data_IF_071053634285
#
_entry.id   IF_071053634285
#
_cell.length_a   1.000
_cell.length_b   1.000
_cell.length_c   1.000
_cell.angle_alpha   90.00
_cell.angle_beta   90.00
_cell.angle_gamma   90.00
#
_symmetry.space_group_name_H-M   'P 1'
#
loop_
_entity.id
_entity.type
_entity.pdbx_description
1 polymer ?
#
# COMPACT_ATOMS: atom_id res chain seq x y z
N UNK A 1 -5.36 14.47 11.26
CA UNK A 1 -4.83 14.12 12.45
C UNK A 1 -3.50 13.50 12.13
N UNK A 2 -2.14 14.30 13.16
CA UNK A 2 -0.91 13.70 12.22
C UNK A 2 -0.95 12.05 13.44
N UNK A 3 -0.58 10.87 12.83
CA UNK A 3 -0.30 10.02 13.30
C UNK A 3 1.22 9.78 13.53
N UNK A 4 1.28 9.76 14.74
CA UNK A 4 2.87 9.96 15.38
C UNK A 4 3.82 8.52 15.14
N UNK A 5 4.71 8.73 14.46
CA UNK A 5 5.62 7.69 13.42
C UNK A 5 5.62 6.96 14.39
N UNK A 6 5.29 6.60 15.67
CA UNK A 6 5.41 5.72 16.16
C UNK A 6 4.13 4.67 16.40
N UNK A 7 3.25 5.12 16.26
CA UNK A 7 2.19 4.47 16.02
C UNK A 7 1.57 3.92 14.88
N UNK A 8 2.22 4.44 13.47
CA UNK A 8 2.12 3.30 12.06
C UNK A 8 2.93 2.51 11.94
N UNK A 9 4.30 2.39 12.89
CA UNK A 9 4.99 1.53 12.80
C UNK A 9 4.32 0.17 13.49
N UNK A 10 3.60 0.69 14.75
CA UNK A 10 3.39 -0.11 15.43
C UNK A 10 2.39 -0.85 14.81
N UNK A 11 1.74 -0.13 14.04
CA UNK A 11 0.19 -0.36 13.26
C UNK A 11 0.72 -1.99 12.52
N UNK A 12 2.01 -1.35 11.85
CA UNK A 12 2.52 -2.43 10.92
C UNK A 12 3.41 -3.77 11.54
N UNK A 13 3.88 -3.46 12.66
CA UNK A 13 4.20 -4.93 13.31
C UNK A 13 3.11 -5.50 13.88
N UNK A 14 1.88 -4.96 14.43
CA UNK A 14 0.73 -5.66 14.61
C UNK A 14 0.30 -6.64 13.72
N UNK A 15 0.39 -5.80 12.23
CA UNK A 15 -0.28 -6.78 10.82
C UNK A 15 0.77 -7.53 11.08
N UNK A 16 2.25 -7.53 10.66
CA UNK A 16 2.63 -8.76 10.70
C UNK A 16 3.07 -9.62 11.76
N UNK A 17 2.17 -9.21 12.95
CA UNK A 17 2.43 -10.01 14.52
C UNK A 17 1.16 -10.98 14.07
N UNK A 18 -0.10 -10.44 13.53
CA UNK A 18 -1.34 -10.77 13.61
C UNK A 18 -1.22 -11.99 12.36
N UNK A 19 -0.64 -11.65 10.97
CA UNK A 19 -1.17 -12.63 10.20
C UNK A 19 0.04 -13.78 10.66
N UNK A 20 1.48 -13.86 10.97
CA UNK A 20 2.26 -14.48 11.48
C UNK A 20 1.45 -15.94 12.20
N UNK A 21 1.08 -15.29 13.55
CA UNK A 21 -0.19 -16.35 14.03
C UNK A 21 -0.74 -16.68 13.38
N UNK A 22 -1.60 -16.45 12.49
CA UNK A 22 -2.89 -16.88 11.99
C UNK A 22 -2.31 -17.67 10.93
N UNK A 23 -1.31 -17.85 10.51
CA UNK A 23 -0.67 -18.23 9.41
C UNK A 23 -0.15 -19.49 9.54
N UNK A 24 0.56 -19.31 10.97
CA UNK A 24 1.20 -20.65 11.86
C UNK A 24 0.13 -21.87 11.78
N UNK A 25 -1.12 -21.10 12.56
CA UNK A 25 -2.13 -22.14 13.50
C UNK A 25 -3.40 -22.62 12.20
N UNK A 26 -3.61 -21.63 11.34
CA UNK A 26 -4.98 -21.70 10.53
C UNK A 26 -4.33 -21.74 8.17
N UNK A 27 -3.24 -21.10 8.14
CA UNK A 27 -2.77 -21.23 7.17
C UNK A 27 -2.52 -19.85 6.73
N UNK A 28 -1.64 -19.76 5.39
CA UNK A 28 -1.73 -18.38 4.84
C UNK A 28 -2.76 -17.82 4.15
N UNK A 29 -3.72 -18.43 3.01
CA UNK A 29 -5.10 -17.80 2.85
C UNK A 29 -6.11 -17.65 4.45
N UNK A 30 -6.24 -18.01 5.35
CA UNK A 30 -6.71 -17.61 6.30
C UNK A 30 -5.89 -16.71 6.68
N UNK A 31 -5.04 -15.92 6.98
CA UNK A 31 -4.19 -15.28 7.39
C UNK A 31 -4.77 -14.15 6.62
N UNK A 32 -4.37 -14.15 4.98
CA UNK A 32 -4.67 -13.13 4.28
C UNK A 32 -6.40 -12.80 4.08
N UNK A 33 -6.95 -13.79 4.33
CA UNK A 33 -8.95 -13.47 4.20
C UNK A 33 -9.20 -12.16 5.66
N UNK A 34 -8.44 -13.15 6.97
CA UNK A 34 -8.80 -12.47 8.02
C UNK A 34 -8.20 -10.91 7.96
N UNK A 35 -7.02 -11.05 8.03
CA UNK A 35 -6.63 -9.41 7.51
C UNK A 35 -7.04 -8.83 6.14
N UNK A 36 -7.68 -9.03 5.63
CA UNK A 36 -8.28 -8.42 4.25
C UNK A 36 -10.24 -7.80 4.78
N UNK A 37 -10.32 -8.84 6.15
CA UNK A 37 -11.68 -8.52 6.15
C UNK A 37 -12.23 -6.88 6.52
N UNK A 38 -12.65 -6.59 5.84
CA UNK A 38 -13.12 -4.46 6.23
C UNK A 38 -11.79 -4.13 5.79
N UNK A 39 -10.73 -4.63 4.78
CA UNK A 39 -9.89 -3.28 4.31
C UNK A 39 -10.33 -2.97 3.34
N UNK A 40 -11.30 -3.05 2.46
CA UNK A 40 -11.58 -2.02 1.46
C UNK A 40 -12.24 -0.92 1.55
N UNK A 41 -13.28 -1.07 2.72
CA UNK A 41 -13.83 0.12 3.39
C UNK A 41 -13.22 1.24 3.97
N UNK A 42 -11.97 0.45 4.63
CA UNK A 42 -10.65 1.19 5.11
C UNK A 42 -10.20 1.90 4.53
N UNK A 43 -9.77 1.17 3.24
CA UNK A 43 -8.66 1.61 2.02
C UNK A 43 -9.76 2.88 1.42
N UNK A 44 -11.21 2.72 1.27
CA UNK A 44 -12.05 3.90 0.41
C UNK A 44 -12.42 4.98 1.78
N UNK A 45 -12.50 4.73 2.84
CA UNK A 45 -12.31 6.16 3.54
C UNK A 45 -11.03 6.81 3.90
N UNK A 46 -10.03 6.12 3.83
CA UNK A 46 -8.67 6.56 3.83
C UNK A 46 -8.31 7.48 1.99
N UNK A 47 -8.09 6.60 1.29
CA UNK A 47 -8.06 7.25 0.10
C UNK A 47 -9.17 8.34 -0.88
N UNK A 48 -10.41 7.88 -0.32
CA UNK A 48 -11.51 8.07 -1.15
C UNK A 48 -11.35 9.78 -1.29
N UNK A 49 -11.16 10.66 -0.07
CA UNK A 49 -11.45 11.89 0.18
C UNK A 49 -9.47 12.51 -0.78
N UNK A 50 -8.86 11.36 -1.18
CA UNK A 50 -7.49 12.30 -1.94
C UNK A 50 -7.82 12.01 -3.65
N UNK A 51 -8.84 10.85 -3.87
CA UNK A 51 -8.70 10.62 -4.98
C UNK A 51 -9.73 10.27 -6.18
N UNK A 52 -10.75 10.31 -5.36
CA UNK A 52 -12.24 10.38 -6.27
C UNK A 52 -12.40 11.80 -6.72
N UNK A 53 -11.76 12.73 -6.57
CA UNK A 53 -12.67 14.45 -6.55
C UNK A 53 -11.07 14.89 -7.95
N UNK A 54 -10.18 14.37 -8.18
CA UNK A 54 -8.80 14.54 -8.94
C UNK A 54 -8.21 13.49 -9.58
N UNK A 55 -7.15 14.21 -10.08
CA UNK A 55 -6.51 12.74 -11.05
C UNK A 55 -5.50 11.68 -9.64
N UNK A 56 -5.21 11.05 -10.33
CA UNK A 56 -4.49 9.87 -9.53
C UNK A 56 -3.30 10.73 -8.93
N UNK A 57 -2.83 11.27 -9.74
CA UNK A 57 -1.26 12.00 -9.24
C UNK A 57 -1.43 12.82 -8.14
N UNK A 58 -2.51 14.00 -8.63
CA UNK A 58 -2.44 14.56 -7.17
C UNK A 58 -3.00 13.99 -6.24
N UNK A 59 -3.77 13.33 -6.25
CA UNK A 59 -4.84 12.46 -4.69
C UNK A 59 -3.61 11.83 -4.04
N UNK A 60 -2.38 10.93 -4.75
CA UNK A 60 -1.09 10.59 -3.95
C UNK A 60 -0.02 11.51 -4.03
N UNK A 61 0.38 12.49 -4.88
CA UNK A 61 0.91 13.63 -4.46
C UNK A 61 0.43 14.36 -2.68
N UNK A 62 -0.68 14.45 -3.01
CA UNK A 62 -1.16 15.08 -1.54
C UNK A 62 -0.78 14.29 -0.28
N UNK A 63 -0.69 12.54 -0.55
CA UNK A 63 -0.33 12.14 0.96
C UNK A 63 0.94 11.66 1.16
N UNK A 64 2.05 12.31 0.60
CA UNK A 64 3.85 12.41 0.27
C UNK A 64 4.04 12.73 1.53
N UNK A 65 3.48 14.08 1.97
CA UNK A 65 4.14 14.01 3.35
C UNK A 65 3.44 13.68 4.77
N UNK A 66 2.30 13.24 4.62
CA UNK A 66 1.83 11.78 5.69
C UNK A 66 2.87 10.71 5.63
N UNK A 67 3.04 9.93 4.38
CA UNK A 67 4.52 9.43 4.43
C UNK A 67 5.13 9.44 4.70
N UNK A 68 6.30 10.33 4.12
CA UNK A 68 7.14 11.25 4.85
C UNK A 68 7.42 10.92 6.70
N UNK A 69 6.06 11.54 7.20
CA UNK A 69 6.24 11.09 9.06
C UNK A 69 6.50 9.95 9.53
N UNK A 70 5.96 8.83 8.60
CA UNK A 70 6.49 7.21 8.53
C UNK A 70 7.58 6.60 7.99
N UNK A 71 8.57 7.73 8.07
CA UNK A 71 10.10 7.27 7.65
C UNK A 71 10.14 6.87 5.91
N UNK A 72 8.56 6.63 5.47
CA UNK A 72 8.63 6.36 3.55
C UNK A 72 9.46 7.85 3.13
N UNK A 73 9.84 7.77 1.97
CA UNK A 73 10.81 8.72 1.02
C UNK A 73 9.60 8.22 -0.13
N UNK A 74 9.09 8.86 -1.09
CA UNK A 74 8.29 8.40 -2.45
C UNK A 74 8.59 9.29 -3.29
N UNK A 75 8.06 9.70 -4.48
CA UNK A 75 7.97 10.42 -6.21
C UNK A 75 6.85 10.05 -6.48
N UNK A 76 6.17 10.92 -7.08
CA UNK A 76 4.67 10.67 -7.90
C UNK A 76 4.93 10.90 -9.40
N UNK A 77 4.64 10.00 -10.42
CA UNK A 77 4.96 10.73 -11.59
C UNK A 77 3.24 10.41 -12.30
N UNK A 78 2.71 11.39 -12.51
CA UNK A 78 1.67 11.33 -13.93
C UNK A 78 2.28 10.66 -15.10
N UNK A 79 1.63 9.07 -15.65
CA UNK A 79 1.59 8.88 -16.73
C UNK A 79 0.16 8.53 -16.80
N UNK A 80 -0.69 9.85 -16.73
CA UNK A 80 -1.97 10.26 -17.66
C UNK A 80 -1.98 10.14 -18.91
N UNK A 81 -2.64 9.20 -19.54
CA UNK A 81 -2.36 9.56 -21.53
C UNK A 81 -3.78 8.42 -22.01
N UNK A 82 -4.28 8.94 -22.91
CA UNK A 82 -5.34 8.26 -23.88
C UNK A 82 -6.34 8.17 -23.37
N UNK A 83 -6.80 8.82 -22.43
CA UNK A 83 -8.04 8.98 -22.08
C UNK A 83 -7.97 7.80 -20.74
N UNK A 84 -6.91 7.77 -19.72
CA UNK A 84 -6.49 7.04 -18.88
C UNK A 84 -5.93 7.66 -17.92
N UNK A 85 -6.52 8.08 -16.09
CA UNK A 85 -5.80 8.69 -15.25
C UNK A 85 -5.36 7.42 -14.75
N UNK A 86 -3.47 7.59 -14.72
CA UNK A 86 -2.75 6.91 -14.41
C UNK A 86 -1.47 7.50 -13.52
N UNK A 87 -0.91 6.70 -12.62
CA UNK A 87 -0.15 7.10 -11.96
C UNK A 87 1.18 5.84 -11.63
N UNK A 88 1.89 6.66 -11.51
CA UNK A 88 3.11 5.72 -11.22
C UNK A 88 3.65 6.32 -9.54
N UNK A 89 3.61 5.15 -8.20
CA UNK A 89 3.99 5.90 -6.94
C UNK A 89 5.38 4.90 -7.05
N UNK A 90 6.33 5.62 -6.74
CA UNK A 90 8.03 5.48 -6.30
C UNK A 90 8.52 5.23 -5.22
N UNK A 91 8.39 4.44 -4.33
CA UNK A 91 8.67 4.33 -2.95
C UNK A 91 10.29 4.06 -2.79
N UNK A 92 11.08 5.26 -2.40
CA UNK A 92 12.83 5.09 -2.44
C UNK A 92 13.27 4.58 -0.86
N UNK A 93 12.44 4.51 0.14
CA UNK A 93 12.46 4.14 1.48
C UNK A 93 11.60 2.89 1.69
N UNK A 94 11.64 2.22 2.34
CA UNK A 94 10.89 1.20 2.79
C UNK A 94 10.83 1.18 4.61
N UNK A 95 10.17 1.36 5.19
CA UNK A 95 9.91 2.00 6.86
C UNK A 95 9.90 0.01 7.57
N UNK A 96 9.12 -1.13 6.45
CA UNK A 96 9.19 -2.24 6.84
C UNK A 96 10.07 -3.25 6.77
N UNK A 97 10.92 -3.26 5.51
CA UNK A 97 11.78 -3.99 5.11
C UNK A 97 12.86 -4.75 6.43
N UNK A 98 13.01 -4.19 7.40
CA UNK A 98 13.99 -4.57 8.37
C UNK A 98 13.04 -5.52 9.48
N UNK A 99 11.86 -4.57 9.82
CA UNK A 99 10.30 -5.39 10.45
C UNK A 99 10.30 -6.76 9.84
N UNK A 100 9.80 -7.13 9.01
CA UNK A 100 9.19 -8.62 8.73
C UNK A 100 10.19 -9.21 8.94
N UNK A 101 11.78 -8.99 9.19
CA UNK A 101 12.54 -10.36 9.06
C UNK A 101 12.39 -10.41 10.48
N UNK A 102 11.85 -9.84 11.93
CA UNK A 102 11.89 -10.26 13.00
C UNK A 102 10.42 -11.23 13.06
N UNK A 103 9.75 -11.16 12.38
CA UNK A 103 8.65 -12.06 11.82
C UNK A 103 8.61 -13.12 10.89
N UNK A 104 10.21 -13.18 10.36
CA UNK A 104 10.35 -14.70 9.50
C UNK A 104 9.59 -14.46 8.04
N UNK A 105 9.43 -12.79 7.71
CA UNK A 105 8.88 -12.71 6.62
C UNK A 105 10.69 -12.05 5.47
N UNK A 106 10.72 -12.58 4.40
CA UNK A 106 11.76 -11.94 3.45
C UNK A 106 10.91 -10.98 2.40
N UNK A 107 9.51 -11.40 2.23
CA UNK A 107 8.93 -10.21 1.46
C UNK A 107 7.85 -9.48 2.28
N UNK A 108 7.67 -8.34 2.59
CA UNK A 108 7.16 -7.64 3.57
C UNK A 108 5.61 -7.30 2.50
N UNK A 109 5.99 -7.19 1.00
CA UNK A 109 5.10 -7.06 0.42
C UNK A 109 3.81 -7.43 0.17
N UNK A 110 4.00 -8.73 0.45
CA UNK A 110 2.58 -10.04 0.53
C UNK A 110 1.50 -9.40 1.64
N UNK A 111 2.13 -9.06 3.25
CA UNK A 111 0.96 -8.62 4.05
C UNK A 111 0.80 -7.12 3.69
N UNK A 112 1.56 -6.67 3.13
CA UNK A 112 1.27 -4.94 3.40
C UNK A 112 0.93 -4.13 1.93
N UNK A 113 1.85 -4.37 0.75
CA UNK A 113 1.77 -3.36 0.03
C UNK A 113 0.42 -4.00 -1.05
N UNK A 114 0.18 -5.52 -1.60
CA UNK A 114 -0.37 -6.46 -2.26
C UNK A 114 -1.95 -6.35 -1.77
N UNK A 115 -1.71 -6.44 -0.18
CA UNK A 115 -2.74 -5.90 0.41
C UNK A 115 -3.69 -4.84 0.11
N UNK A 116 -2.69 -3.81 -0.03
CA UNK A 116 -3.46 -2.37 -0.15
C UNK A 116 -3.92 -2.39 -1.31
N UNK A 117 -2.89 -2.96 -2.56
CA UNK A 117 -3.54 -3.25 -3.80
C UNK A 117 -4.37 -3.39 -3.85
N UNK A 118 -4.80 -5.09 -3.64
CA UNK A 118 -6.44 -5.34 -3.72
C UNK A 118 -7.31 -5.49 -2.93
N UNK A 119 -7.07 -4.56 -1.89
CA UNK A 119 -8.28 -3.23 -0.66
C UNK A 119 -8.38 -1.78 -2.10
N UNK A 120 -7.48 -1.53 -2.41
CA UNK A 120 -7.34 -0.29 -3.47
C UNK A 120 -8.92 -0.68 -4.51
N UNK A 121 -8.37 -2.35 -4.88
CA UNK A 121 -9.42 -2.73 -6.46
C UNK A 121 -10.77 -2.79 -5.90
N UNK A 122 -10.65 -3.43 -5.22
CA UNK A 122 -12.13 -3.64 -4.16
C UNK A 122 -12.90 -2.40 -3.75
N UNK A 123 -12.33 -1.51 -3.03
CA UNK A 123 -12.99 -0.36 -2.53
C UNK A 123 -13.11 0.89 -3.80
N UNK A 124 -12.61 0.50 -5.03
CA UNK A 124 -12.65 2.07 -6.16
C UNK A 124 -12.90 1.03 -7.58
N UNK A 125 -14.07 0.40 -7.86
CA UNK A 125 -14.52 0.04 -8.87
C UNK A 125 -13.75 0.62 -10.61
N UNK A 126 -13.33 -0.27 -11.09
CA UNK A 126 -12.35 0.49 -12.34
C UNK A 126 -11.35 1.17 -12.39
N UNK A 127 -11.08 1.03 -11.04
CA UNK A 127 -9.36 1.23 -10.71
C UNK A 127 -8.58 -0.03 -10.63
N UNK A 128 -7.25 -0.21 -11.40
CA UNK A 128 -6.24 -1.55 -10.94
C UNK A 128 -5.16 -1.04 -10.42
N UNK A 129 -4.75 -1.88 -9.97
CA UNK A 129 -3.20 -1.24 -8.93
C UNK A 129 -2.70 -3.27 -9.52
N UNK A 130 -0.65 -2.35 -9.43
CA UNK A 130 -0.06 -3.41 -9.77
C UNK A 130 1.45 -2.87 -9.31
N UNK A 131 2.32 -4.19 -8.46
CA UNK A 131 3.33 -3.78 -8.24
C UNK A 131 4.53 -3.99 -9.39
N UNK A 132 5.40 -3.28 -9.61
CA UNK A 132 5.65 -3.26 -11.15
C UNK A 132 7.09 -3.98 -10.56
N UNK A 133 7.90 -3.39 -9.30
CA UNK A 133 8.90 -4.04 -8.70
C UNK A 133 9.28 -3.35 -7.51
N UNK A 134 9.55 -4.98 -6.18
CA UNK A 134 10.01 -3.90 -4.81
C UNK A 134 11.21 -4.16 -4.80
N UNK A 135 11.61 -3.45 -3.69
CA UNK A 135 13.01 -3.84 -3.09
C UNK A 135 13.41 -4.69 -2.31
N UNK A 136 12.40 -5.75 -1.77
CA UNK A 136 11.94 -7.02 -0.98
C UNK A 136 12.86 -8.02 -2.12
N UNK A 137 12.45 -7.92 -3.71
CA UNK A 137 12.78 -8.70 -4.73
C UNK A 137 14.33 -8.37 -5.00
N UNK A 138 14.95 -7.27 -4.44
CA UNK A 138 16.24 -6.54 -5.21
C UNK A 138 16.29 -5.80 -5.69
N UNK A 139 15.21 -4.85 -6.40
CA UNK A 139 15.31 -3.90 -6.88
C UNK A 139 15.28 -2.44 -5.88
N UNK A 140 16.12 -1.62 -7.08
CA UNK A 140 16.38 -0.16 -6.06
C UNK A 140 15.32 0.45 -5.43
N UNK A 141 14.57 0.13 -6.08
CA UNK A 141 13.20 1.21 -5.60
C UNK A 141 11.36 0.06 -5.43
N UNK A 142 10.88 0.57 -4.63
CA UNK A 142 9.46 -0.03 -5.07
C UNK A 142 8.71 0.86 -6.00
N UNK A 143 7.59 0.48 -7.25
CA UNK A 143 7.24 0.78 -8.25
C UNK A 143 5.98 0.32 -7.76
N UNK A 144 4.96 1.29 -7.79
CA UNK A 144 3.54 1.05 -8.11
C UNK A 144 2.87 1.60 -9.08
N UNK A 145 2.24 0.50 -9.89
CA UNK A 145 1.15 1.59 -10.64
C UNK A 145 -0.70 1.75 -10.24
N UNK A 146 -1.00 2.55 -10.75
CA UNK A 146 -2.47 2.58 -10.77
C UNK A 146 -3.33 3.39 -11.80
N UNK A 147 -4.53 2.36 -12.13
CA UNK A 147 -4.73 3.32 -13.42
C UNK A 147 -6.48 3.32 -13.14
N UNK A 148 -7.26 3.79 -13.65
CA UNK A 148 -8.55 3.88 -14.18
C UNK A 148 -9.15 4.91 -15.49
N UNK A 149 -10.14 4.47 -15.70
CA UNK A 149 -10.96 5.70 -17.08
C UNK A 149 -10.50 7.13 -16.45
N UNK A 150 -10.18 8.02 -17.36
CA UNK A 150 -10.34 9.11 -16.87
C UNK A 150 -11.73 9.60 -17.20
N UNK A 151 -11.57 10.83 -16.32
CA UNK A 151 -12.51 11.47 -16.41
C UNK A 151 -13.11 12.12 -17.53
#
# INVERSE_FOLDING_TARGET
>A
MPQDKNQALEMFRKKFETYKKIMDAEGEQKAWDTLFEGYPERQKKNMGPLIENTTLADGFSKAIPLYKQIGMEMEVVDISNKGIDAVLEIQKVCPVMGMAKEYGFDEPCHVICEMDIEATKAAFPGTKGEILCAQARGAAVCLFKYERPGK
#
